data_IF_538318897365
#
_entry.id   IF_538318897365
#
_cell.length_a   1.000
_cell.length_b   1.000
_cell.length_c   1.000
_cell.angle_alpha   90.00
_cell.angle_beta   90.00
_cell.angle_gamma   90.00
#
_symmetry.space_group_name_H-M   'P 1'
#
loop_
_entity.id
_entity.type
_entity.pdbx_description
1 polymer ?
#
# COMPACT_ATOMS: atom_id res chain seq x y z
N UNK A 1 -32.36 -16.88 -12.99
CA UNK A 1 -33.50 -16.31 -13.15
C UNK A 1 -33.00 -14.73 -12.31
N UNK A 2 -32.31 -13.83 -13.45
CA UNK A 2 -32.49 -12.32 -12.83
C UNK A 2 -31.18 -11.60 -12.07
N UNK A 3 -30.26 -10.76 -12.97
CA UNK A 3 -29.44 -10.00 -12.23
C UNK A 3 -30.16 -8.70 -11.76
N UNK A 4 -29.64 -8.29 -10.46
CA UNK A 4 -29.78 -7.01 -10.58
C UNK A 4 -28.41 -6.45 -10.69
N UNK A 5 -28.27 -5.61 -11.43
CA UNK A 5 -27.09 -4.44 -11.63
C UNK A 5 -27.88 -3.10 -10.91
N UNK A 6 -27.50 -2.99 -10.02
CA UNK A 6 -27.67 -1.31 -9.74
C UNK A 6 -26.26 -0.54 -9.87
N UNK A 7 -27.29 -0.04 -11.27
CA UNK A 7 -26.74 0.88 -11.59
C UNK A 7 -26.52 2.13 -10.72
N UNK A 8 -25.17 2.60 -10.00
CA UNK A 8 -25.04 3.78 -9.63
C UNK A 8 -24.22 5.14 -10.57
N UNK A 9 -25.00 5.57 -10.86
CA UNK A 9 -24.06 6.89 -11.68
C UNK A 9 -23.65 7.73 -11.09
N UNK A 10 -22.60 8.06 -10.47
CA UNK A 10 -21.85 8.57 -9.95
C UNK A 10 -21.50 10.09 -10.99
N UNK A 11 -21.98 10.84 -11.43
CA UNK A 11 -21.33 11.95 -12.24
C UNK A 11 -19.88 12.56 -12.20
N UNK A 12 -18.62 12.08 -12.78
CA UNK A 12 -17.55 12.78 -12.48
C UNK A 12 -16.57 12.72 -13.66
N UNK A 13 -16.62 13.69 -14.36
CA UNK A 13 -16.28 14.07 -15.63
C UNK A 13 -15.14 13.23 -16.15
N UNK A 14 -15.30 12.25 -17.27
CA UNK A 14 -14.09 11.53 -18.62
C UNK A 14 -13.12 10.91 -17.36
N UNK A 15 -13.24 9.82 -16.48
CA UNK A 15 -12.28 8.74 -16.34
C UNK A 15 -12.55 7.75 -17.22
N UNK A 16 -12.32 6.95 -17.64
CA UNK A 16 -11.76 5.60 -18.64
C UNK A 16 -12.22 4.26 -17.43
N UNK A 17 -13.58 3.89 -17.94
CA UNK A 17 -13.99 2.84 -17.91
C UNK A 17 -12.75 1.86 -16.83
N UNK A 18 -12.07 1.92 -15.85
CA UNK A 18 -11.61 0.83 -15.01
C UNK A 18 -12.30 -0.39 -14.68
N UNK A 19 -12.65 -1.30 -15.43
CA UNK A 19 -13.24 -2.54 -15.37
C UNK A 19 -12.27 -3.19 -13.83
N UNK A 20 -12.46 -2.90 -12.62
CA UNK A 20 -12.27 -3.83 -11.36
C UNK A 20 -13.12 -5.18 -11.19
N UNK A 21 -12.44 -5.73 -11.62
CA UNK A 21 -12.86 -7.36 -11.38
C UNK A 21 -13.21 -7.51 -9.41
N UNK A 22 -14.43 -7.06 -9.33
CA UNK A 22 -14.60 -7.12 -7.71
C UNK A 22 -14.50 -8.99 -7.39
N UNK A 23 -12.92 -8.38 -6.80
CA UNK A 23 -12.83 -10.04 -6.14
C UNK A 23 -13.27 -10.09 -4.95
N UNK A 24 -13.50 -10.86 -3.90
CA UNK A 24 -13.89 -11.39 -2.83
C UNK A 24 -12.63 -11.08 -1.60
N UNK A 25 -12.47 -9.86 -1.09
CA UNK A 25 -11.20 -9.88 -0.45
C UNK A 25 -11.05 -8.42 0.04
N UNK A 26 -10.22 -8.10 1.16
CA UNK A 26 -9.75 -6.29 1.55
C UNK A 26 -8.88 -5.75 0.40
N UNK A 27 -9.34 -5.40 -0.45
CA UNK A 27 -8.34 -4.70 -1.21
C UNK A 27 -7.04 -4.08 -0.70
N UNK A 28 -5.96 -4.01 -0.65
CA UNK A 28 -4.74 -3.35 0.52
C UNK A 28 -4.06 -2.36 -1.07
N UNK A 29 -3.02 -1.65 -1.32
CA UNK A 29 -2.81 -1.01 -1.77
C UNK A 29 -1.12 -0.95 -0.80
N UNK A 30 -0.31 -1.61 -1.56
CA UNK A 30 0.86 -1.49 -1.39
C UNK A 30 2.05 -0.82 -1.57
N UNK A 31 3.10 0.02 -0.82
CA UNK A 31 4.29 0.57 -1.75
C UNK A 31 5.29 0.70 -0.90
N UNK A 32 6.07 -0.04 -1.00
CA UNK A 32 7.38 -0.55 -0.43
C UNK A 32 8.64 0.32 -0.27
N UNK A 33 9.15 0.90 -1.50
CA UNK A 33 10.12 1.68 -1.57
C UNK A 33 10.00 3.11 -1.08
N UNK A 34 10.76 3.81 -0.18
CA UNK A 34 10.93 4.98 0.15
C UNK A 34 12.43 5.81 -0.20
N UNK A 35 12.14 7.41 -0.44
CA UNK A 35 13.50 8.01 -0.69
C UNK A 35 14.00 7.84 -2.05
N UNK A 36 15.48 8.25 -2.07
CA UNK A 36 15.87 8.33 -3.38
C UNK A 36 17.34 7.56 -3.36
N UNK A 37 17.97 7.34 -4.38
CA UNK A 37 19.39 6.51 -4.61
C UNK A 37 20.30 7.25 -3.55
N UNK A 38 19.71 8.74 -3.30
CA UNK A 38 20.88 9.46 -2.73
C UNK A 38 20.04 9.86 -1.23
N UNK A 39 19.18 9.14 -0.45
CA UNK A 39 18.70 9.48 0.49
C UNK A 39 18.01 8.10 0.93
N UNK A 40 19.54 7.36 1.47
CA UNK A 40 18.77 6.21 2.62
C UNK A 40 18.04 5.19 1.62
N UNK A 41 17.63 5.16 0.77
CA UNK A 41 16.34 4.46 0.16
C UNK A 41 16.18 2.82 0.63
N UNK A 42 17.89 2.10 0.94
CA UNK A 42 18.01 1.13 1.25
C UNK A 42 17.41 1.04 3.35
N UNK A 43 17.60 2.29 3.65
CA UNK A 43 17.11 2.00 5.30
C UNK A 43 15.49 2.14 5.47
N UNK A 44 15.11 2.43 3.96
CA UNK A 44 13.56 2.89 4.39
C UNK A 44 12.85 2.34 3.26
N UNK A 45 13.01 0.78 2.90
CA UNK A 45 12.41 0.50 1.81
C UNK A 45 12.42 -1.23 2.27
N UNK A 46 11.52 -1.92 2.13
CA UNK A 46 11.42 -3.54 2.13
C UNK A 46 11.95 -3.86 0.98
N UNK A 47 12.91 -4.70 0.97
CA UNK A 47 13.69 -6.01 0.26
C UNK A 47 12.54 -6.93 -0.35
N UNK A 48 12.95 -7.88 -1.23
CA UNK A 48 11.92 -9.10 -2.41
C UNK A 48 11.36 -9.42 -1.03
N UNK A 49 12.09 -10.48 -0.28
CA UNK A 49 11.56 -11.43 1.13
C UNK A 49 10.22 -10.67 2.11
N UNK A 50 10.84 -9.78 2.51
CA UNK A 50 9.60 -8.79 3.05
C UNK A 50 8.06 -8.91 2.37
N UNK A 51 8.50 -7.92 1.21
CA UNK A 51 7.34 -7.87 0.29
C UNK A 51 6.49 -8.58 0.04
N UNK A 52 7.71 -10.16 -0.80
CA UNK A 52 6.81 -11.79 -0.67
C UNK A 52 5.94 -11.60 0.60
N UNK A 53 6.55 -11.99 1.64
CA UNK A 53 5.77 -11.96 2.67
C UNK A 53 4.10 -11.31 2.91
N UNK A 54 4.33 -9.72 3.01
CA UNK A 54 3.31 -9.24 2.94
C UNK A 54 2.21 -9.18 1.98
N UNK A 55 2.70 -9.25 0.81
CA UNK A 55 1.71 -10.16 -0.74
C UNK A 55 0.97 -11.25 -0.78
N UNK A 56 1.70 -12.27 0.25
CA UNK A 56 0.90 -13.38 1.18
C UNK A 56 -0.14 -13.37 1.83
N UNK A 57 -0.68 -12.51 2.30
CA UNK A 57 -1.71 -12.25 3.41
C UNK A 57 -2.63 -12.81 2.84
N UNK A 58 -3.61 -14.02 3.60
CA UNK A 58 -4.64 -14.31 3.25
C UNK A 58 -6.13 -13.17 3.19
N UNK A 59 -7.20 -13.70 2.55
CA UNK A 59 -8.29 -12.64 2.11
C UNK A 59 -7.81 -11.30 2.04
N UNK A 60 -6.48 -11.18 1.21
CA UNK A 60 -6.56 -9.66 0.39
C UNK A 60 -6.25 -9.65 -0.51
N UNK A 61 -6.52 -8.91 -1.36
CA UNK A 61 -6.22 -8.50 -2.99
C UNK A 61 -5.53 -7.39 -2.80
N UNK A 62 -4.07 -7.16 -3.74
CA UNK A 62 -2.58 -6.28 -3.34
C UNK A 62 -3.05 -5.81 -5.19
N UNK A 63 -2.69 -4.57 -4.29
CA UNK A 63 -2.65 -3.51 -5.44
C UNK A 63 -1.36 -2.85 -5.36
N UNK A 64 -0.28 -2.76 -6.26
CA UNK A 64 1.12 -1.71 -6.43
C UNK A 64 0.55 -0.35 -6.07
N UNK A 65 0.41 0.81 -5.40
CA UNK A 65 0.81 2.02 -5.44
C UNK A 65 2.41 2.62 -5.61
N UNK A 66 3.65 1.26 -6.20
CA UNK A 66 4.55 2.02 -6.05
C UNK A 66 4.92 3.02 -7.54
N UNK A 67 5.62 4.26 -7.11
CA UNK A 67 6.12 4.61 -8.53
C UNK A 67 7.37 4.16 -8.68
N UNK A 68 7.70 4.39 -10.12
CA UNK A 68 8.78 3.88 -11.35
C UNK A 68 8.72 2.65 -11.62
N UNK A 69 9.36 2.13 -12.52
CA UNK A 69 9.36 0.61 -12.88
C UNK A 69 9.38 -0.51 -11.72
N UNK A 70 9.06 -1.16 -11.77
CA UNK A 70 8.83 -2.63 -10.30
C UNK A 70 8.18 -3.85 -10.91
N UNK A 71 8.03 -3.69 -12.75
CA UNK A 71 7.84 -4.69 -13.11
C UNK A 71 8.45 -6.19 -13.17
N UNK A 72 9.65 -6.00 -13.45
CA UNK A 72 10.47 -7.27 -12.65
C UNK A 72 9.75 -7.75 -10.95
N UNK A 73 9.74 -7.15 -10.58
CA UNK A 73 9.61 -7.20 -8.47
C UNK A 73 8.17 -8.06 -8.99
N UNK A 74 6.91 -7.42 -9.24
CA UNK A 74 5.57 -8.14 -9.22
C UNK A 74 6.08 -9.61 -10.20
N UNK A 75 6.37 -9.92 -11.35
CA UNK A 75 6.62 -10.86 -11.86
C UNK A 75 7.46 -12.14 -11.23
N UNK A 76 8.45 -11.77 -10.22
CA UNK A 76 9.15 -12.52 -9.38
C UNK A 76 8.11 -12.98 -8.71
N UNK A 77 7.27 -11.79 -7.77
CA UNK A 77 6.54 -12.92 -6.53
C UNK A 77 5.61 -13.16 -7.78
N UNK A 78 4.74 -13.48 -8.48
CA UNK A 78 3.79 -14.27 -9.14
C UNK A 78 4.45 -15.68 -9.63
N UNK A 79 5.48 -15.28 -10.03
CA UNK A 79 6.33 -16.82 -10.48
C UNK A 79 6.81 -17.67 -9.51
N UNK A 80 7.33 -17.05 -8.20
CA UNK A 80 7.41 -17.47 -7.14
C UNK A 80 6.89 -18.62 -6.31
N UNK A 81 5.30 -17.51 -6.23
CA UNK A 81 4.30 -17.61 -5.30
C UNK A 81 2.87 -18.00 -5.96
N UNK A 82 2.65 -17.56 -6.84
CA UNK A 82 1.47 -17.74 -7.84
C UNK A 82 0.39 -16.50 -7.20
N UNK A 83 1.15 -15.53 -6.88
CA UNK A 83 0.39 -14.33 -6.07
C UNK A 83 0.51 -13.08 -6.67
N UNK A 84 -0.59 -12.76 -7.56
CA UNK A 84 -0.58 -11.70 -8.55
C UNK A 84 -1.01 -10.21 -7.57
N UNK A 85 -0.09 -9.26 -7.79
CA UNK A 85 -0.19 -8.19 -7.34
C UNK A 85 -0.43 -7.09 -8.79
N UNK A 86 -1.39 -6.37 -8.57
CA UNK A 86 -2.34 -5.70 -9.33
C UNK A 86 -1.31 -4.38 -9.84
N UNK A 87 -0.70 -3.72 -10.61
CA UNK A 87 -0.33 -2.85 -10.51
C UNK A 87 -0.88 -1.14 -11.33
N UNK A 88 -1.37 -0.62 -9.77
CA UNK A 88 -2.55 0.32 -10.10
C UNK A 88 -1.84 1.55 -10.89
N UNK A 89 -0.37 1.15 -11.20
CA UNK A 89 0.36 2.69 -11.59
C UNK A 89 0.99 2.20 -12.84
N UNK A 90 0.57 0.99 -13.28
CA UNK A 90 1.29 0.80 -15.02
C UNK A 90 0.00 1.16 -15.70
N UNK A 91 -1.20 1.56 -14.96
CA UNK A 91 -2.47 2.28 -16.12
C UNK A 91 -2.64 3.01 -15.85
N UNK A 92 -2.69 3.99 -15.25
CA UNK A 92 -2.46 5.36 -14.87
C UNK A 92 -1.81 5.78 -14.42
N UNK A 93 -1.34 7.37 -15.18
CA UNK A 93 -0.23 7.95 -15.90
C UNK A 93 0.39 8.57 -13.94
N UNK A 94 1.56 8.99 -14.08
CA UNK A 94 2.24 9.20 -12.67
C UNK A 94 1.81 10.28 -11.96
N UNK A 95 0.70 10.80 -12.23
CA UNK A 95 0.16 12.12 -11.29
C UNK A 95 -0.43 11.87 -10.31
N UNK A 96 -0.73 13.29 -9.52
CA UNK A 96 -1.49 13.00 -7.94
C UNK A 96 -3.16 12.35 -8.12
N UNK A 97 -3.57 12.97 -9.20
CA UNK A 97 -4.92 12.95 -9.35
C UNK A 97 -5.83 11.05 -9.16
N UNK A 98 -4.89 10.75 -10.28
CA UNK A 98 -4.61 9.10 -10.71
C UNK A 98 -4.11 8.10 -9.01
N UNK A 99 -3.38 8.50 -8.63
CA UNK A 99 -2.97 8.04 -7.69
C UNK A 99 -4.07 8.41 -6.21
N UNK A 100 -4.27 9.76 -6.16
CA UNK A 100 -5.91 9.92 -5.20
C UNK A 100 -7.02 8.61 -5.87
N UNK A 101 -7.33 8.74 -7.00
CA UNK A 101 -8.44 7.88 -7.18
C UNK A 101 -8.40 6.25 -6.82
N UNK A 102 -6.91 6.00 -7.23
CA UNK A 102 -6.56 4.21 -7.08
C UNK A 102 -6.71 4.57 -5.51
N UNK A 103 -6.09 4.91 -4.96
CA UNK A 103 -5.95 5.00 -2.92
C UNK A 103 -7.68 5.32 -2.57
N UNK A 104 -8.36 5.81 -3.43
CA UNK A 104 -10.02 5.95 -2.83
C UNK A 104 -10.45 4.41 -3.00
N UNK A 105 -10.24 3.30 -4.33
CA UNK A 105 -10.99 2.48 -4.30
C UNK A 105 -10.58 1.64 -3.78
N UNK A 106 -9.52 1.84 -2.51
CA UNK A 106 -9.04 0.65 -1.33
C UNK A 106 -9.64 0.92 -0.26
N UNK A 107 -9.34 -0.54 0.11
CA UNK A 107 -10.16 -0.63 1.44
C UNK A 107 -8.77 0.09 2.68
N UNK A 108 -7.63 -0.15 2.78
CA UNK A 108 -6.73 -0.22 3.41
C UNK A 108 -5.25 -0.04 2.64
N UNK A 109 -4.13 1.05 3.10
CA UNK A 109 -2.61 1.17 2.30
C UNK A 109 -1.84 0.95 3.10
N UNK A 110 -1.43 0.22 2.78
CA UNK A 110 -0.06 -0.66 3.62
C UNK A 110 1.36 -0.07 2.62
N UNK A 111 2.40 1.12 3.75
CA UNK A 111 2.90 1.38 2.66
C UNK A 111 4.52 1.75 3.81
N UNK A 112 5.91 2.16 3.13
CA UNK A 112 6.80 2.63 4.03
C UNK A 112 6.69 4.22 3.82
N UNK A 113 7.73 5.33 4.65
CA UNK A 113 7.08 5.93 4.67
C UNK A 113 7.71 7.07 3.05
N UNK A 114 6.71 7.25 2.25
CA UNK A 114 6.53 7.63 0.97
C UNK A 114 5.55 8.90 0.90
N UNK A 115 5.43 9.41 -0.47
CA UNK A 115 4.30 10.16 -0.72
C UNK A 115 3.12 9.35 -0.87
N UNK A 116 2.55 8.23 -0.74
CA UNK A 116 1.46 7.42 -0.85
C UNK A 116 0.79 7.24 0.93
N UNK A 117 2.23 7.41 1.88
CA UNK A 117 1.66 7.32 3.69
C UNK A 117 0.90 8.60 3.40
N UNK A 118 1.45 9.94 2.85
CA UNK A 118 1.13 11.20 3.30
C UNK A 118 -0.14 11.57 2.62
N UNK A 119 -0.27 10.69 0.86
CA UNK A 119 -2.31 11.42 0.19
C UNK A 119 -2.95 10.15 0.83
N UNK A 120 -2.47 9.00 1.16
CA UNK A 120 -3.25 8.39 1.54
C UNK A 120 -4.11 8.64 2.93
N UNK A 121 -3.33 9.19 4.17
CA UNK A 121 -3.65 9.82 4.95
C UNK A 121 -4.19 11.40 4.98
N UNK A 122 -4.13 11.85 3.79
CA UNK A 122 -4.77 13.29 3.74
C UNK A 122 -6.39 13.04 2.69
N UNK A 123 -6.27 11.88 2.40
CA UNK A 123 -7.73 11.39 1.88
C UNK A 123 -8.61 10.85 2.97
N UNK A 124 -7.99 10.59 4.41
CA UNK A 124 -8.61 9.68 5.39
C UNK A 124 -8.84 8.15 4.95
N UNK A 125 -7.72 7.67 4.14
CA UNK A 125 -7.92 6.51 3.94
C UNK A 125 -7.34 5.70 4.81
N UNK A 126 -7.71 4.70 5.59
CA UNK A 126 -6.83 3.39 6.95
C UNK A 126 -5.65 3.40 5.93
N UNK A 127 -4.32 4.14 6.79
CA UNK A 127 -3.32 3.90 6.24
C UNK A 127 -2.10 3.19 7.22
N UNK A 128 -1.10 2.44 7.14
CA UNK A 128 -0.57 1.40 8.08
C UNK A 128 0.96 2.18 7.27
N UNK A 129 1.73 2.89 8.12
CA UNK A 129 3.05 2.98 7.81
C UNK A 129 4.30 2.27 8.70
N UNK A 130 4.61 1.51 8.12
CA UNK A 130 5.92 1.12 8.45
C UNK A 130 7.65 2.05 7.97
N UNK A 131 8.09 2.18 9.29
CA UNK A 131 8.76 3.49 9.66
C UNK A 131 10.01 2.70 9.83
N UNK A 132 11.02 3.33 9.24
CA UNK A 132 12.16 2.62 9.42
C UNK A 132 12.85 3.36 10.85
N UNK A 133 13.89 2.47 11.42
CA UNK A 133 14.73 2.57 12.63
C UNK A 133 14.46 4.21 13.16
N UNK A 134 15.39 5.10 12.34
CA UNK A 134 15.29 6.13 12.32
C UNK A 134 14.45 7.16 11.53
N UNK A 135 13.03 7.21 12.20
CA UNK A 135 12.06 7.52 11.50
C UNK A 135 12.44 9.03 11.43
N UNK A 136 11.23 9.68 10.46
CA UNK A 136 11.06 11.19 10.44
C UNK A 136 10.70 11.69 11.91
N UNK A 137 11.23 13.21 11.54
CA UNK A 137 10.30 13.95 13.39
C UNK A 137 8.70 14.31 13.11
N UNK A 138 8.43 13.93 12.06
CA UNK A 138 6.92 14.44 11.89
C UNK A 138 6.31 13.35 12.60
N UNK A 139 6.55 11.79 12.94
CA UNK A 139 6.20 10.54 13.38
C UNK A 139 6.14 10.59 14.44
N UNK A 140 7.03 11.39 15.67
CA UNK A 140 7.07 11.22 16.65
C UNK A 140 7.80 10.16 17.21
N UNK A 141 8.02 9.98 18.16
CA UNK A 141 9.09 9.07 18.56
C UNK A 141 8.58 7.40 19.38
N UNK A 142 7.50 7.19 20.17
CA UNK A 142 7.15 6.12 20.67
C UNK A 142 5.64 5.99 20.33
N UNK A 143 4.95 6.43 19.69
CA UNK A 143 3.38 6.53 19.08
C UNK A 143 3.59 5.73 18.41
N UNK A 144 2.15 4.83 18.22
CA UNK A 144 1.51 3.66 17.05
C UNK A 144 0.73 4.62 15.97
N UNK A 145 0.44 5.94 16.24
CA UNK A 145 -0.69 6.71 15.45
C UNK A 145 0.06 8.25 15.76
N UNK A 146 -0.30 9.22 14.48
CA UNK A 146 0.43 10.65 14.01
C UNK A 146 -0.68 11.46 14.53
N UNK A 147 -0.66 12.36 14.88
CA UNK A 147 -1.26 13.50 14.78
C UNK A 147 -1.92 14.50 13.49
N UNK A 148 -1.15 14.11 12.38
CA UNK A 148 -1.65 14.48 11.48
C UNK A 148 -2.52 13.70 10.55
N UNK A 149 -2.56 12.75 10.55
CA UNK A 149 -2.99 11.65 9.89
C UNK A 149 -4.32 11.11 10.71
N UNK A 150 -5.77 10.92 11.26
CA UNK A 150 -5.99 10.49 12.43
C UNK A 150 -6.44 8.38 11.87
N UNK A 151 -6.79 8.36 10.56
CA UNK A 151 -6.56 7.13 9.59
C UNK A 151 -5.04 6.50 10.13
N UNK A 152 -4.25 6.83 10.48
CA UNK A 152 -3.20 6.21 9.61
C UNK A 152 -2.11 5.56 11.22
N UNK A 153 -2.07 4.32 11.23
CA UNK A 153 -1.10 3.65 12.16
C UNK A 153 0.49 3.48 11.75
N UNK A 154 1.31 3.32 12.60
CA UNK A 154 2.29 3.57 12.81
C UNK A 154 3.30 2.31 13.17
N UNK A 155 3.75 1.25 12.31
CA UNK A 155 4.47 0.46 12.93
C UNK A 155 6.08 0.81 12.81
N UNK A 156 6.92 0.69 13.76
CA UNK A 156 8.16 0.84 13.33
C UNK A 156 9.23 -0.38 13.59
N UNK A 157 10.20 0.09 13.10
CA UNK A 157 11.34 -1.16 13.36
C UNK A 157 12.34 -0.63 14.23
N UNK A 158 12.56 -1.96 15.18
CA UNK A 158 13.22 -1.70 16.59
C UNK A 158 14.88 -1.44 16.02
N UNK A 159 16.03 -2.30 15.00
CA UNK A 159 16.52 -2.44 14.75
C UNK A 159 17.19 -1.94 13.49
N UNK A 160 18.18 -1.00 12.87
CA UNK A 160 18.16 -0.80 11.61
C UNK A 160 18.12 -2.05 10.45
N UNK A 161 17.31 -1.49 9.56
CA UNK A 161 17.18 -2.48 8.08
C UNK A 161 16.90 -4.02 8.69
N UNK A 162 16.49 -4.29 9.97
CA UNK A 162 15.24 -5.42 10.39
C UNK A 162 13.71 -5.27 10.22
N UNK A 163 13.47 -5.52 9.11
CA UNK A 163 12.06 -5.94 8.82
C UNK A 163 11.23 -6.69 8.93
N UNK A 164 11.53 -7.48 9.55
CA UNK A 164 10.98 -9.41 9.67
C UNK A 164 9.43 -9.03 11.02
N UNK A 165 10.51 -8.07 12.01
CA UNK A 165 9.63 -7.54 12.91
C UNK A 165 8.45 -6.94 12.61
N UNK A 166 8.44 -5.56 12.04
CA UNK A 166 7.71 -4.87 11.56
C UNK A 166 6.63 -5.76 10.49
N UNK A 167 6.83 -6.28 9.49
CA UNK A 167 6.20 -6.80 8.64
C UNK A 167 5.14 -8.04 9.31
N UNK A 168 5.94 -8.83 10.71
CA UNK A 168 5.10 -9.50 11.17
C UNK A 168 4.19 -9.00 11.60
N UNK A 169 4.53 -8.29 12.61
CA UNK A 169 3.13 -7.19 13.33
C UNK A 169 2.26 -6.94 12.50
N UNK A 170 2.27 -6.05 11.26
CA UNK A 170 1.56 -5.65 9.75
C UNK A 170 0.28 -6.96 10.02
N UNK A 171 1.43 -8.36 9.61
CA UNK A 171 0.42 -9.05 8.98
C UNK A 171 -0.52 -9.55 10.12
N UNK A 172 0.19 -9.98 11.51
CA UNK A 172 -1.10 -10.14 12.42
C UNK A 172 -1.74 -8.95 13.23
N UNK A 173 -1.98 -7.82 12.58
CA UNK A 173 -2.78 -6.88 12.25
C UNK A 173 -3.91 -6.92 11.37
N UNK A 174 -3.19 -7.08 9.75
CA UNK A 174 -4.20 -7.38 9.19
C UNK A 174 -4.93 -8.59 9.05
N UNK A 175 -4.39 -9.35 9.59
CA UNK A 175 -5.02 -11.11 10.05
C UNK A 175 -6.28 -10.60 10.82
N UNK A 176 -6.39 -9.71 11.70
CA UNK A 176 -7.23 -9.21 12.50
C UNK A 176 -8.36 -8.52 11.95
N UNK A 177 -8.37 -7.96 10.88
CA UNK A 177 -9.44 -6.85 10.15
C UNK A 177 -10.00 -7.54 9.07
N UNK A 178 -9.37 -8.50 8.39
CA UNK A 178 -10.09 -9.62 7.44
C UNK A 178 -11.05 -10.28 8.51
#
# INVERSE_FOLDING_TARGET
IDRIMVNLSFTFASWGMISVKLTPGMRVGIAWRGGTLRNRQRLRSLDFKELERLAGAPGCDFFSLQAGDHRETLNRIRERTGIEIHDAMSDIGQDFDELAAAIAALDLVITVDNTVAHLSGALGRPTWVMLPYSAEWRYGQCSSTTPWYPTMRLFRQAEPRDWDPVVTEVLQFLQRSV
#
